data_IF_021896162442
#
_entry.id   IF_021896162442
#
_cell.length_a   1.000
_cell.length_b   1.000
_cell.length_c   1.000
_cell.angle_alpha   90.00
_cell.angle_beta   90.00
_cell.angle_gamma   90.00
#
_symmetry.space_group_name_H-M   'P 1'
#
loop_
_entity.id
_entity.type
_entity.pdbx_description
1 polymer ?
#
# COMPACT_ATOMS: atom_id res chain seq x y z
N UNK A 1 38.51 1.60 23.18
CA UNK A 1 38.92 2.52 24.08
C UNK A 1 38.92 4.31 23.63
N UNK A 2 38.36 4.86 24.55
CA UNK A 2 37.59 6.54 24.31
C UNK A 2 38.66 6.96 25.62
N UNK A 3 39.10 8.33 25.48
CA UNK A 3 40.03 8.43 26.27
C UNK A 3 39.09 9.51 27.07
N UNK A 4 39.34 8.93 28.85
CA UNK A 4 38.28 9.75 29.81
C UNK A 4 37.48 10.92 29.52
N UNK A 5 38.78 12.09 28.82
CA UNK A 5 38.45 13.04 28.93
C UNK A 5 37.01 13.84 28.20
N UNK A 6 36.99 12.82 26.99
CA UNK A 6 36.41 12.78 25.73
C UNK A 6 35.40 12.38 25.62
N UNK A 7 34.84 11.07 26.44
CA UNK A 7 33.62 9.94 26.93
C UNK A 7 32.62 10.99 26.56
N UNK A 8 32.45 12.07 27.30
CA UNK A 8 30.86 12.59 27.08
C UNK A 8 30.55 13.40 25.61
N UNK A 9 31.66 13.78 25.08
CA UNK A 9 31.61 13.80 23.47
C UNK A 9 31.35 12.87 22.89
N UNK A 10 32.17 12.01 23.43
CA UNK A 10 31.84 10.04 22.60
C UNK A 10 29.83 9.86 22.47
N UNK A 11 30.06 10.26 24.27
CA UNK A 11 28.53 9.98 24.36
C UNK A 11 27.33 10.56 23.27
N UNK A 12 27.32 11.59 23.59
CA UNK A 12 26.45 12.54 23.01
C UNK A 12 26.12 12.70 22.03
N UNK A 13 27.57 12.23 21.07
CA UNK A 13 27.63 11.98 19.37
C UNK A 13 27.13 10.81 18.87
N UNK A 14 27.12 9.75 19.63
CA UNK A 14 27.25 7.84 19.68
C UNK A 14 26.35 7.46 20.11
N UNK A 15 25.83 7.64 21.17
CA UNK A 15 24.66 7.15 22.14
C UNK A 15 23.99 7.61 22.74
N UNK A 16 23.49 9.30 22.75
CA UNK A 16 22.54 9.96 23.25
C UNK A 16 21.38 9.69 22.08
N UNK A 17 20.48 9.75 23.16
CA UNK A 17 19.24 9.50 22.36
C UNK A 17 18.42 10.85 21.64
N UNK A 18 17.95 10.89 20.85
CA UNK A 18 17.51 11.67 19.19
C UNK A 18 16.41 11.85 19.47
N UNK A 19 15.43 13.17 19.35
CA UNK A 19 14.10 13.22 19.09
C UNK A 19 13.90 13.29 18.03
N UNK A 20 12.41 12.33 17.51
CA UNK A 20 11.65 12.35 16.00
C UNK A 20 10.91 13.47 16.17
N UNK A 21 11.39 14.00 14.79
CA UNK A 21 10.63 14.89 14.37
C UNK A 21 9.20 14.94 14.29
N UNK A 22 8.99 13.90 13.74
CA UNK A 22 7.52 13.36 13.60
C UNK A 22 6.11 13.27 15.19
N UNK A 23 6.97 12.52 16.05
CA UNK A 23 6.23 11.82 17.16
C UNK A 23 6.24 12.54 18.16
N UNK A 24 7.52 13.28 18.02
CA UNK A 24 8.01 14.15 19.36
C UNK A 24 8.72 13.23 20.55
N UNK A 25 8.75 11.70 20.39
CA UNK A 25 9.50 11.16 21.54
C UNK A 25 10.68 10.88 21.49
N UNK A 26 11.67 10.80 22.48
CA UNK A 26 13.08 10.33 22.53
C UNK A 26 13.21 9.26 22.17
N UNK A 27 14.18 8.60 21.38
CA UNK A 27 14.53 7.56 20.74
C UNK A 27 15.62 6.96 21.14
N UNK A 28 16.39 6.25 21.44
CA UNK A 28 17.60 5.56 21.42
C UNK A 28 18.55 5.28 20.45
N UNK A 29 19.33 5.74 20.07
CA UNK A 29 20.40 6.20 18.77
C UNK A 29 20.19 4.33 18.11
N UNK A 30 20.44 3.47 18.70
CA UNK A 30 20.17 2.32 18.31
C UNK A 30 18.99 1.94 17.65
N UNK A 31 18.05 2.22 18.08
CA UNK A 31 17.26 1.84 18.00
C UNK A 31 16.28 3.08 16.86
N UNK A 32 16.83 3.98 16.41
CA UNK A 32 16.53 5.27 15.76
C UNK A 32 15.97 4.61 14.26
N UNK A 33 16.73 3.95 13.35
CA UNK A 33 16.44 3.05 11.82
C UNK A 33 15.23 2.63 12.30
N UNK A 34 15.21 1.82 13.40
CA UNK A 34 14.11 0.94 13.43
C UNK A 34 13.06 1.65 13.70
N UNK A 35 12.86 2.62 14.31
CA UNK A 35 11.61 3.71 14.80
C UNK A 35 11.36 4.11 13.65
N UNK A 36 12.06 4.74 12.93
CA UNK A 36 11.93 5.84 11.53
C UNK A 36 11.24 5.25 10.53
N UNK A 37 11.50 3.63 10.53
CA UNK A 37 10.97 2.50 9.41
C UNK A 37 9.87 1.74 9.36
N UNK A 38 9.49 1.97 10.90
CA UNK A 38 8.61 0.63 10.89
C UNK A 38 7.78 1.14 12.53
N UNK A 39 8.77 1.39 13.82
CA UNK A 39 7.54 1.52 14.99
C UNK A 39 7.26 3.32 14.95
N UNK A 40 7.46 4.24 13.93
CA UNK A 40 7.21 5.87 14.51
C UNK A 40 5.53 5.54 13.56
N UNK A 41 4.82 6.15 15.20
CA UNK A 41 3.37 5.97 14.72
C UNK A 41 2.64 7.09 13.47
N UNK A 42 3.91 8.57 13.68
CA UNK A 42 3.47 9.60 12.61
C UNK A 42 4.20 9.39 10.91
N UNK A 43 5.07 7.84 10.89
CA UNK A 43 5.35 7.62 9.45
C UNK A 43 4.12 7.46 8.67
N UNK A 44 4.78 8.16 7.82
CA UNK A 44 3.91 8.24 6.26
C UNK A 44 4.18 7.11 5.52
N UNK A 45 2.68 6.34 5.23
CA UNK A 45 2.78 5.08 5.12
C UNK A 45 1.25 4.75 3.74
N UNK A 46 1.63 4.30 2.40
CA UNK A 46 0.45 4.16 1.76
C UNK A 46 -0.18 3.24 1.95
N UNK A 47 -1.58 3.58 1.30
CA UNK A 47 -2.68 2.51 1.54
C UNK A 47 -3.10 1.42 0.56
N UNK A 48 -2.68 0.05 1.02
CA UNK A 48 -2.58 -0.59 0.25
C UNK A 48 -4.12 -1.22 -1.15
N UNK A 49 -5.20 -0.80 -0.53
CA UNK A 49 -5.93 -0.22 -1.29
C UNK A 49 -6.21 1.18 -2.46
N UNK A 50 -5.99 1.78 -2.05
CA UNK A 50 -5.83 3.38 -2.73
C UNK A 50 -4.58 4.01 -2.92
N UNK A 51 -3.65 3.45 -2.23
CA UNK A 51 -2.56 4.67 -2.63
C UNK A 51 -2.15 5.59 -1.79
N UNK A 52 -3.19 5.96 -0.69
CA UNK A 52 -3.11 7.63 -0.28
C UNK A 52 -2.54 7.45 0.99
N UNK A 53 -1.38 8.16 0.65
CA UNK A 53 -0.14 8.26 1.96
C UNK A 53 -0.93 9.00 3.10
N UNK A 54 -0.94 8.60 4.24
CA UNK A 54 -1.03 9.18 5.74
C UNK A 54 -0.81 8.59 6.80
N UNK A 55 -0.64 8.98 8.29
CA UNK A 55 0.12 8.25 9.18
C UNK A 55 -0.33 7.59 9.42
N UNK A 56 0.88 6.49 10.19
CA UNK A 56 0.73 5.05 10.51
C UNK A 56 -0.44 4.63 11.81
N UNK A 57 -0.78 5.76 12.15
CA UNK A 57 -1.40 5.53 13.21
C UNK A 57 -3.27 5.68 12.59
N UNK A 58 -3.17 6.42 11.73
CA UNK A 58 -4.79 6.58 11.10
C UNK A 58 -4.66 5.52 10.26
N UNK A 59 -3.70 4.33 9.85
CA UNK A 59 -3.34 3.86 8.68
C UNK A 59 -5.00 2.48 8.93
N UNK A 60 -4.94 1.61 9.79
CA UNK A 60 -5.83 0.93 10.35
C UNK A 60 -7.07 0.69 10.34
N UNK A 61 -7.91 2.38 10.99
CA UNK A 61 -9.03 2.76 10.36
C UNK A 61 -9.54 3.24 9.22
N UNK A 62 -8.71 3.64 8.17
CA UNK A 62 -8.48 3.67 6.99
C UNK A 62 -8.61 3.13 5.96
N UNK A 63 -8.05 1.28 6.18
CA UNK A 63 -7.73 0.90 5.85
C UNK A 63 -8.99 -0.39 5.97
N UNK A 64 -9.50 -0.44 7.36
CA UNK A 64 -11.28 -0.88 7.11
C UNK A 64 -12.38 -0.53 6.92
N UNK A 65 -12.34 1.14 6.59
CA UNK A 65 -13.51 1.72 5.77
C UNK A 65 -12.57 1.33 3.96
N UNK A 66 -11.67 1.65 3.69
CA UNK A 66 -10.86 1.46 2.41
C UNK A 66 -11.29 0.30 1.53
N UNK A 67 -10.72 -1.09 2.23
CA UNK A 67 -11.26 -2.01 2.08
C UNK A 67 -12.16 -3.04 1.79
N UNK A 68 -13.04 -2.25 2.54
CA UNK A 68 -14.81 -2.38 2.15
C UNK A 68 -15.83 -1.64 0.73
N UNK A 69 -14.77 -0.98 0.21
CA UNK A 69 -15.11 -0.33 -0.82
C UNK A 69 -14.98 -1.41 -1.98
N UNK A 70 -16.16 -1.43 -3.08
CA UNK A 70 -16.63 -2.65 -3.94
C UNK A 70 -15.87 -1.56 -5.04
N UNK A 71 -15.59 -2.44 -5.99
CA UNK A 71 -15.29 -2.45 -7.52
C UNK A 71 -16.22 -3.17 -8.14
N UNK A 72 -16.31 -2.95 -9.68
CA UNK A 72 -16.94 -3.69 -10.89
C UNK A 72 -16.49 -4.57 -11.33
N UNK A 73 -16.22 -6.11 -11.08
CA UNK A 73 -15.47 -6.92 -12.27
C UNK A 73 -16.15 -6.75 -13.87
N UNK A 74 -15.53 -6.99 -14.76
CA UNK A 74 -15.91 -7.10 -16.00
C UNK A 74 -16.13 -7.92 -16.16
N UNK A 75 -15.29 -8.81 -15.93
CA UNK A 75 -15.87 -10.30 -16.25
C UNK A 75 -16.72 -10.95 -16.23
N UNK A 76 -17.30 -10.95 -14.62
CA UNK A 76 -18.11 -11.72 -13.87
C UNK A 76 -19.09 -10.63 -13.42
N UNK A 77 -19.19 -9.53 -14.03
CA UNK A 77 -20.09 -8.51 -13.40
C UNK A 77 -20.72 -8.06 -12.23
N UNK A 78 -19.83 -8.85 -11.21
CA UNK A 78 -20.03 -9.00 -9.89
C UNK A 78 -19.37 -7.79 -9.08
N UNK A 79 -19.98 -6.55 -8.15
CA UNK A 79 -19.24 -6.27 -7.03
C UNK A 79 -18.25 -6.59 -5.87
N UNK A 80 -17.13 -6.53 -6.48
CA UNK A 80 -16.43 -7.40 -5.47
C UNK A 80 -15.46 -6.23 -4.29
N UNK A 81 -15.12 -6.59 -3.16
CA UNK A 81 -14.28 -5.84 -2.26
C UNK A 81 -12.85 -5.63 -2.27
N UNK A 82 -12.38 -4.61 -2.12
CA UNK A 82 -11.16 -4.15 -2.52
C UNK A 82 -10.16 -5.16 -1.99
N UNK A 83 -10.88 -5.47 -0.76
CA UNK A 83 -9.70 -6.63 0.34
C UNK A 83 -9.57 -7.59 -0.21
N UNK A 84 -10.72 -8.33 -1.06
CA UNK A 84 -11.18 -9.84 -1.34
C UNK A 84 -10.68 -9.44 -3.30
N UNK A 85 -10.14 -8.27 -3.69
CA UNK A 85 -9.96 -8.36 -5.41
C UNK A 85 -8.73 -9.00 -5.93
N UNK A 86 -7.79 -9.58 -5.21
CA UNK A 86 -6.45 -10.18 -5.62
C UNK A 86 -7.13 -11.96 -5.31
N UNK A 87 -7.50 -12.37 -4.36
CA UNK A 87 -8.56 -13.78 -4.40
C UNK A 87 -9.60 -13.86 -5.65
N UNK A 88 -10.37 -12.84 -6.14
CA UNK A 88 -10.98 -12.72 -6.69
C UNK A 88 -10.65 -12.63 -8.62
N UNK A 89 -9.28 -12.43 -8.43
CA UNK A 89 -8.69 -12.02 -9.87
C UNK A 89 -8.21 -13.79 -10.57
N UNK A 90 -7.59 -14.33 -8.76
CA UNK A 90 -7.01 -15.84 -9.15
C UNK A 90 -8.05 -16.45 -9.85
N UNK A 91 -9.68 -16.39 -9.43
CA UNK A 91 -10.68 -17.23 -9.57
C UNK A 91 -11.47 -16.71 -10.15
N UNK A 92 -11.47 -15.73 -10.99
CA UNK A 92 -12.51 -15.03 -11.85
C UNK A 92 -12.82 -15.54 -13.30
N UNK A 93 -11.29 -15.90 -13.80
CA UNK A 93 -11.17 -16.74 -14.65
C UNK A 93 -12.18 -17.80 -15.29
N UNK A 94 -11.75 -18.70 -14.23
CA UNK A 94 -12.68 -20.42 -14.39
C UNK A 94 -14.08 -20.08 -14.30
N UNK A 95 -14.24 -19.53 -13.82
CA UNK A 95 -15.84 -19.81 -13.68
C UNK A 95 -17.14 -18.22 -14.50
N UNK A 96 -16.14 -17.86 -15.71
CA UNK A 96 -17.45 -17.12 -16.71
C UNK A 96 -17.67 -17.47 -17.69
N UNK A 97 -17.80 -19.44 -17.58
CA UNK A 97 -18.15 -20.13 -18.77
C UNK A 97 -19.88 -20.43 -18.65
N UNK A 98 -20.82 -20.44 -16.85
CA UNK A 98 -22.09 -20.59 -16.97
C UNK A 98 -22.41 -20.45 -15.57
N UNK A 99 -22.95 -18.94 -15.09
CA UNK A 99 -23.47 -19.31 -13.91
C UNK A 99 -24.43 -17.53 -14.16
N UNK A 100 -25.31 -18.08 -15.03
CA UNK A 100 -26.88 -16.72 -14.74
C UNK A 100 -27.17 -17.90 -13.56
N UNK A 101 -28.05 -17.58 -12.90
CA UNK A 101 -28.36 -17.86 -11.32
C UNK A 101 -27.45 -17.52 -10.33
N UNK A 102 -27.72 -16.47 -9.78
CA UNK A 102 -29.35 -16.53 -8.84
C UNK A 102 -29.47 -14.92 -8.34
N UNK A 103 -30.14 -14.47 -8.96
CA UNK A 103 -31.00 -13.27 -8.46
C UNK A 103 -31.40 -13.85 -6.97
N UNK A 104 -30.67 -12.78 -5.83
CA UNK A 104 -31.21 -12.55 -4.59
C UNK A 104 -32.56 -11.36 -5.01
N UNK A 105 -33.94 -11.79 -4.82
CA UNK A 105 -34.31 -11.21 -4.70
C UNK A 105 -34.55 -10.35 -3.11
N UNK A 106 -34.64 -9.22 -3.77
CA UNK A 106 -34.30 -8.06 -2.66
C UNK A 106 -35.68 -8.00 -2.04
N UNK A 107 -35.90 -7.67 -0.66
CA UNK A 107 -36.95 -8.05 -0.21
C UNK A 107 -37.56 -5.89 -0.57
N UNK A 108 -38.64 -6.27 -1.32
CA UNK A 108 -39.41 -4.68 -1.39
C UNK A 108 -39.75 -4.19 -0.23
N UNK A 109 -38.70 -2.64 0.35
CA UNK A 109 -38.96 -2.02 1.09
C UNK A 109 -38.69 -0.57 0.76
N UNK A 110 -39.93 0.03 0.64
CA UNK A 110 -39.95 1.91 0.13
C UNK A 110 -38.90 2.41 -0.62
N UNK A 111 -39.44 2.37 -1.69
CA UNK A 111 -39.07 3.41 -2.83
C UNK A 111 -39.17 4.83 -1.88
N UNK A 112 -37.83 5.46 -2.31
CA UNK A 112 -37.39 6.35 -1.97
C UNK A 112 -36.24 6.99 -3.74
N UNK A 113 -36.80 8.21 -4.37
CA UNK A 113 -36.37 8.59 -5.60
C UNK A 113 -34.85 8.81 -5.28
N UNK A 114 -34.46 8.49 -6.41
CA UNK A 114 -32.63 8.48 -6.61
C UNK A 114 -32.26 10.00 -6.41
N UNK A 115 -30.86 10.51 -6.02
CA UNK A 115 -30.71 12.15 -5.52
C UNK A 115 -30.01 12.17 -6.70
N UNK A 116 -29.73 13.08 -7.47
CA UNK A 116 -28.87 13.18 -8.57
C UNK A 116 -27.80 13.18 -8.82
N UNK A 117 -27.35 11.88 -10.08
CA UNK A 117 -26.08 11.49 -9.88
C UNK A 117 -25.30 12.86 -10.48
N UNK A 118 -24.14 13.00 -9.48
CA UNK A 118 -23.12 13.99 -9.83
C UNK A 118 -22.31 13.14 -10.61
N UNK A 119 -21.36 13.70 -11.87
CA UNK A 119 -20.28 13.24 -12.38
C UNK A 119 -18.91 12.66 -11.82
N UNK A 120 -18.51 10.94 -11.81
CA UNK A 120 -17.42 10.70 -11.28
C UNK A 120 -16.24 11.59 -11.49
N UNK A 121 -15.52 12.09 -10.89
CA UNK A 121 -14.21 12.37 -10.74
C UNK A 121 -13.27 11.40 -11.35
N UNK A 122 -12.64 11.71 -12.57
CA UNK A 122 -11.98 10.64 -13.45
C UNK A 122 -10.83 10.06 -12.48
N UNK A 123 -10.81 9.19 -12.13
CA UNK A 123 -9.70 8.10 -11.34
C UNK A 123 -8.66 8.10 -12.28
N UNK A 124 -7.47 8.38 -11.34
CA UNK A 124 -6.26 8.64 -11.46
C UNK A 124 -5.60 7.35 -11.17
N UNK A 125 -5.21 6.17 -12.51
CA UNK A 125 -4.15 5.18 -12.02
C UNK A 125 -4.43 4.17 -11.57
N UNK A 126 -5.20 3.07 -12.64
CA UNK A 126 -4.87 1.96 -12.73
C UNK A 126 -3.20 1.99 -13.25
N UNK A 127 -2.34 2.02 -12.94
CA UNK A 127 -1.26 2.09 -13.51
C UNK A 127 -0.07 1.16 -12.84
N UNK A 128 -0.76 0.38 -12.04
CA UNK A 128 0.62 -0.79 -10.82
C UNK A 128 0.74 -1.89 -11.91
N UNK A 129 -0.04 -2.40 -12.56
CA UNK A 129 0.15 -3.65 -13.25
C UNK A 129 1.46 -3.20 -14.65
N UNK A 130 1.20 -2.13 -15.06
CA UNK A 130 2.51 -1.81 -15.98
C UNK A 130 3.44 -1.33 -15.87
N UNK A 131 3.69 -0.63 -14.37
CA UNK A 131 5.32 0.15 -14.03
C UNK A 131 5.61 -1.30 -13.58
N UNK A 132 5.07 -2.06 -12.93
CA UNK A 132 6.14 -3.21 -12.50
C UNK A 132 6.62 -4.11 -13.30
N UNK A 133 5.91 -4.35 -14.78
CA UNK A 133 6.66 -5.34 -15.40
C UNK A 133 7.43 -4.90 -16.41
N UNK A 134 7.58 -3.07 -16.73
CA UNK A 134 8.64 -2.69 -17.22
C UNK A 134 10.23 -2.62 -16.44
N UNK A 135 9.92 -2.49 -15.46
CA UNK A 135 10.87 -2.32 -15.04
C UNK A 135 11.84 -3.97 -14.21
N UNK A 136 11.29 -4.61 -14.63
CA UNK A 136 11.79 -5.73 -14.21
C UNK A 136 12.76 -6.09 -15.75
N UNK A 137 12.54 -6.04 -16.95
CA UNK A 137 12.49 -6.70 -18.00
C UNK A 137 14.08 -5.38 -18.52
N UNK A 138 14.02 -4.40 -18.17
CA UNK A 138 15.08 -3.81 -18.35
C UNK A 138 16.18 -3.80 -17.22
N UNK A 139 16.31 -4.21 -15.92
CA UNK A 139 16.72 -5.04 -15.20
C UNK A 139 17.75 -6.39 -15.37
N UNK A 140 17.08 -6.53 -16.08
CA UNK A 140 17.66 -8.00 -16.61
C UNK A 140 18.76 -7.46 -17.98
N UNK A 141 18.20 -7.15 -18.67
CA UNK A 141 18.59 -7.08 -19.75
C UNK A 141 20.17 -5.89 -19.57
N UNK A 142 20.12 -5.20 -18.20
CA UNK A 142 21.36 -4.39 -18.52
C UNK A 142 22.66 -5.45 -17.60
N UNK A 143 21.58 -6.47 -17.11
CA UNK A 143 22.76 -7.33 -16.12
C UNK A 143 23.72 -8.37 -16.80
N UNK A 144 22.87 -8.91 -18.51
CA UNK A 144 23.19 -9.89 -19.03
C UNK A 144 24.51 -9.06 -19.81
N UNK A 145 23.99 -7.77 -20.11
CA UNK A 145 25.04 -7.25 -21.12
C UNK A 145 26.16 -7.13 -20.84
N UNK A 146 26.07 -6.55 -19.25
CA UNK A 146 27.56 -6.16 -18.53
C UNK A 146 28.17 -7.94 -18.28
N UNK A 147 27.57 -8.82 -18.03
CA UNK A 147 29.16 -10.14 -17.89
C UNK A 147 29.40 -10.44 -19.36
N UNK A 148 28.49 -10.26 -20.40
CA UNK A 148 28.76 -11.10 -21.81
C UNK A 148 30.55 -9.74 -22.20
N UNK A 149 30.35 -8.55 -21.33
CA UNK A 149 31.26 -7.47 -22.10
C UNK A 149 32.31 -7.40 -21.61
N UNK A 150 32.69 -8.35 -20.32
CA UNK A 150 33.58 -8.05 -19.49
C UNK A 150 34.30 -9.50 -19.33
N UNK A 151 34.08 -10.42 -20.65
CA UNK A 151 34.94 -11.92 -20.93
C UNK A 151 35.49 -11.52 -22.50
N UNK A 152 35.78 -10.41 -23.05
CA UNK A 152 36.44 -9.83 -23.88
C UNK A 152 37.61 -9.57 -23.50
#
# INVERSE_FOLDING_TARGET
MVPRKLMDEHYDENHAPMNCALCKETIDRESWDLHKSEKCPQRMVACEYCEFELPAIDLNEHQDVCGNRTEHCQTCRKYIRLREWIGHEMQCHTNSNGSAETSRTIPEREVRPPAPVRPARPAHGSQHKRLLFTIAVTGIAVMVGSILFQRD
#
